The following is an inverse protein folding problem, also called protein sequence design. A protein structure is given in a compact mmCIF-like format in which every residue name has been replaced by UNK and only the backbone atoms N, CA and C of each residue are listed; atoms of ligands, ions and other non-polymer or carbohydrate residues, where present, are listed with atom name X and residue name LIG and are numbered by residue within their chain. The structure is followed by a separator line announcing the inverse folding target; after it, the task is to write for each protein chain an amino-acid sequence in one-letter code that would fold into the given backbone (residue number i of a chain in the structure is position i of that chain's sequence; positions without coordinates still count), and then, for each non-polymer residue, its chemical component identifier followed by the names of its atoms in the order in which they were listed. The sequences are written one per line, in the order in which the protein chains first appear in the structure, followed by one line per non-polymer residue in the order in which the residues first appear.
data_IF_751326638701
#
_entry.id   IF_751326638701
#
_cell.length_a   1.000
_cell.length_b   1.000
_cell.length_c   1.000
_cell.angle_alpha   90.00
_cell.angle_beta   90.00
_cell.angle_gamma   90.00
#
_symmetry.space_group_name_H-M   'P 1'
#
loop_
_entity.id
_entity.type
_entity.pdbx_description
1 polymer ?
#
# COMPACT_ATOMS: atom_id res chain seq x y z
N UNK A 1 -6.19 16.52 -2.59
CA UNK A 1 -6.36 15.77 -2.98
C UNK A 1 -7.18 16.12 -4.32
N UNK A 2 -7.53 17.50 -4.60
CA UNK A 2 -7.89 17.43 -6.28
C UNK A 2 -6.33 17.99 -6.94
N UNK A 3 -5.69 18.82 -6.13
CA UNK A 3 -4.51 19.37 -6.44
C UNK A 3 -3.52 18.11 -6.88
N UNK A 4 -3.65 17.19 -5.89
CA UNK A 4 -2.71 15.53 -6.41
C UNK A 4 -3.60 15.29 -7.29
N UNK A 5 -4.73 15.23 -7.74
CA UNK A 5 -5.00 14.08 -9.08
C UNK A 5 -5.12 15.17 -9.82
N UNK A 6 -5.08 16.66 -10.08
CA UNK A 6 -4.32 17.34 -11.43
C UNK A 6 -3.24 16.83 -11.45
N UNK A 7 -2.23 17.22 -10.31
CA UNK A 7 -1.04 16.88 -10.87
C UNK A 7 -1.07 15.46 -11.47
N UNK A 8 -0.96 14.27 -10.72
CA UNK A 8 -1.36 12.91 -11.35
C UNK A 8 -1.45 13.00 -12.91
N UNK A 9 -2.75 13.21 -13.54
CA UNK A 9 -3.36 13.80 -14.29
C UNK A 9 -2.41 14.87 -15.60
N UNK A 10 -1.70 15.39 -15.19
CA UNK A 10 -0.66 15.99 -15.97
C UNK A 10 0.42 15.50 -16.17
N UNK A 11 0.88 14.93 -14.94
CA UNK A 11 2.01 14.09 -15.47
C UNK A 11 1.88 12.74 -16.06
N UNK A 12 0.28 11.96 -16.11
CA UNK A 12 -0.66 11.14 -17.45
C UNK A 12 -0.08 11.39 -18.37
N UNK A 13 -0.77 12.51 -18.60
CA UNK A 13 -0.81 13.23 -19.54
C UNK A 13 0.68 13.62 -20.53
N UNK A 14 1.50 14.09 -19.74
CA UNK A 14 2.94 13.95 -20.00
C UNK A 14 3.72 12.44 -20.49
N UNK A 15 3.48 11.44 -19.30
CA UNK A 15 3.96 10.34 -19.96
C UNK A 15 3.55 9.63 -21.08
N UNK A 16 2.31 10.17 -21.52
CA UNK A 16 1.91 10.06 -22.86
C UNK A 16 2.53 10.56 -24.55
N UNK A 17 3.32 11.29 -23.90
CA UNK A 17 4.25 12.08 -25.15
C UNK A 17 5.34 11.45 -25.32
N UNK A 18 5.01 10.74 -26.02
CA UNK A 18 6.63 9.66 -26.36
C UNK A 18 6.90 10.08 -28.16
N UNK A 19 8.02 9.72 -28.30
CA UNK A 19 8.48 9.71 -30.37
C UNK A 19 8.29 8.80 -30.39
N UNK A 20 7.74 7.63 -29.87
CA UNK A 20 7.39 6.23 -30.46
C UNK A 20 6.44 5.86 -29.86
N UNK A 21 5.17 5.95 -30.89
CA UNK A 21 3.74 5.66 -30.37
C UNK A 21 3.41 4.18 -29.58
N UNK A 22 2.96 5.25 -28.48
CA UNK A 22 2.75 4.17 -27.48
C UNK A 22 0.81 3.67 -26.97
N UNK A 23 0.30 2.83 -26.68
CA UNK A 23 -0.53 3.22 -25.86
C UNK A 23 -0.95 3.82 -25.03
N UNK A 24 0.21 4.13 -24.40
CA UNK A 24 0.38 5.39 -23.09
C UNK A 24 -0.26 6.71 -23.51
N UNK A 25 -0.66 7.57 -25.17
CA UNK A 25 -0.73 8.55 -25.38
C UNK A 25 -2.11 8.76 -25.22
N UNK A 26 -3.33 7.79 -24.84
CA UNK A 26 -4.41 7.99 -24.51
C UNK A 26 -4.91 7.59 -23.46
N UNK A 27 -4.37 7.32 -22.37
CA UNK A 27 -4.04 6.68 -20.81
C UNK A 27 -4.93 7.85 -20.08
N UNK A 28 -4.42 9.14 -20.17
CA UNK A 28 -5.06 10.44 -19.56
C UNK A 28 -5.69 10.31 -19.66
N UNK A 29 -6.55 10.63 -21.05
CA UNK A 29 -7.99 10.36 -21.46
C UNK A 29 -9.14 9.51 -20.68
N UNK A 30 -8.25 8.46 -20.65
CA UNK A 30 -9.38 7.26 -19.79
C UNK A 30 -9.50 7.54 -18.23
N UNK A 31 -7.91 8.06 -17.84
CA UNK A 31 -8.02 9.00 -16.66
C UNK A 31 -8.72 9.66 -16.02
N UNK A 32 -9.05 10.23 -17.40
CA UNK A 32 -10.81 11.68 -16.71
C UNK A 32 -11.54 11.01 -16.57
N UNK A 33 -12.29 9.90 -17.35
CA UNK A 33 -13.23 9.11 -16.79
C UNK A 33 -13.46 8.45 -15.73
N UNK A 34 -12.32 7.88 -15.35
CA UNK A 34 -12.25 7.48 -13.76
C UNK A 34 -12.40 8.41 -12.87
N UNK A 35 -11.73 9.52 -13.20
CA UNK A 35 -11.48 10.67 -12.09
C UNK A 35 -13.00 11.01 -11.63
N UNK A 36 -14.01 11.27 -12.97
CA UNK A 36 -15.47 11.48 -13.00
C UNK A 36 -15.97 10.25 -12.22
N UNK A 37 -15.62 9.27 -12.55
CA UNK A 37 -16.43 8.10 -11.82
C UNK A 37 -15.91 8.21 -10.21
N UNK A 38 -14.87 8.23 -10.11
CA UNK A 38 -14.38 8.52 -8.30
C UNK A 38 -15.11 9.93 -7.89
N UNK A 39 -15.75 10.79 -8.36
CA UNK A 39 -16.20 11.48 -7.86
C UNK A 39 -17.50 11.42 -7.38
N UNK A 40 -18.32 10.82 -8.35
CA UNK A 40 -19.76 10.22 -7.97
C UNK A 40 -19.12 9.08 -6.82
N UNK A 41 -18.50 8.49 -6.82
CA UNK A 41 -18.21 7.44 -6.22
C UNK A 41 -17.93 7.66 -4.27
N UNK A 42 -16.99 9.11 -4.33
CA UNK A 42 -16.80 9.81 -3.23
C UNK A 42 -17.96 10.44 -2.87
N UNK A 43 -19.11 11.48 -3.34
CA UNK A 43 -20.05 11.89 -3.32
C UNK A 43 -21.10 10.96 -2.70
N UNK A 44 -21.60 9.72 -3.28
CA UNK A 44 -22.05 8.36 -2.78
C UNK A 44 -21.56 7.92 -1.43
N UNK A 45 -20.85 7.68 -1.26
CA UNK A 45 -20.06 7.15 0.34
C UNK A 45 -19.97 8.43 1.25
N UNK A 46 -19.79 9.92 0.89
CA UNK A 46 -19.90 10.72 1.79
C UNK A 46 -21.33 10.81 2.78
N UNK A 47 -22.40 10.21 1.45
CA UNK A 47 -23.29 10.70 1.85
C UNK A 47 -24.14 8.96 2.85
N UNK A 48 -23.07 7.94 3.22
CA UNK A 48 -23.51 6.94 3.53
C UNK A 48 -23.43 7.45 5.07
N UNK A 49 -23.64 6.68 6.05
CA UNK A 49 -23.25 7.14 7.85
C UNK A 49 -22.72 6.05 8.02
N UNK A 50 -21.51 6.17 8.93
CA UNK A 50 -20.83 5.28 9.48
C UNK A 50 -21.08 4.26 10.07
N UNK A 51 -22.54 4.43 10.52
CA UNK A 51 -23.45 3.09 11.74
C UNK A 51 -23.68 2.55 10.00
N UNK A 52 -23.82 2.75 9.34
CA UNK A 52 -24.35 1.71 8.18
C UNK A 52 -23.25 1.33 7.21
N UNK A 53 -22.08 1.64 7.30
CA UNK A 53 -20.72 1.56 6.94
C UNK A 53 -20.58 0.02 7.77
N UNK A 54 -20.21 0.62 8.83
CA UNK A 54 -20.02 -0.45 10.11
C UNK A 54 -20.86 -1.74 10.00
N UNK A 55 -22.36 -1.63 10.40
CA UNK A 55 -23.20 -2.70 9.30
C UNK A 55 -22.54 -3.46 8.32
N UNK A 56 -22.91 -2.77 7.37
CA UNK A 56 -22.05 -3.54 5.75
C UNK A 56 -21.08 -3.95 5.67
N UNK A 57 -20.05 -3.96 6.83
CA UNK A 57 -18.41 -4.12 7.37
C UNK A 57 -18.67 -5.92 6.85
N UNK A 58 -18.87 -6.40 7.25
CA UNK A 58 -18.99 -8.26 7.96
C UNK A 58 -18.97 -8.20 6.11
N UNK A 59 -20.34 -7.84 5.47
CA UNK A 59 -20.93 -8.22 3.83
C UNK A 59 -19.79 -8.20 2.94
N UNK A 60 -19.16 -6.53 3.07
CA UNK A 60 -18.16 -6.18 2.40
C UNK A 60 -16.93 -6.93 1.73
N UNK A 61 -16.32 -7.37 3.36
CA UNK A 61 -15.19 -8.19 3.49
C UNK A 61 -15.65 -9.62 3.10
N UNK A 62 -16.42 -10.34 2.96
CA UNK A 62 -16.78 -11.12 2.97
C UNK A 62 -17.11 -11.61 1.05
N UNK A 63 -17.53 -10.57 0.71
CA UNK A 63 -17.54 -10.22 -0.54
C UNK A 63 -16.29 -10.26 -1.31
N UNK A 64 -15.11 -9.46 -0.78
CA UNK A 64 -14.04 -9.16 -1.10
C UNK A 64 -12.94 -10.16 -1.20
N UNK A 65 -13.49 -10.99 -0.28
CA UNK A 65 -12.59 -12.41 0.30
C UNK A 65 -13.47 -13.56 -0.91
N UNK A 66 -14.44 -13.46 -1.14
CA UNK A 66 -14.95 -14.35 -2.41
C UNK A 66 -14.62 -13.86 -3.75
N UNK A 67 -14.27 -12.49 -4.10
CA UNK A 67 -13.33 -12.06 -5.41
C UNK A 67 -12.10 -12.57 -5.12
N UNK A 68 -11.57 -12.41 -4.13
CA UNK A 68 -10.13 -12.71 -4.06
C UNK A 68 -9.88 -14.16 -4.36
N UNK A 69 -10.62 -15.04 -3.88
CA UNK A 69 -11.09 -16.84 -3.97
C UNK A 69 -10.89 -16.50 -5.69
N UNK A 70 -12.30 -16.08 -6.45
CA UNK A 70 -12.20 -16.17 -8.02
C UNK A 70 -11.10 -15.94 -8.29
N UNK A 71 -10.70 -14.96 -7.82
CA UNK A 71 -9.44 -14.13 -8.52
C UNK A 71 -8.20 -15.43 -8.82
N UNK A 72 -8.28 -16.19 -7.64
CA UNK A 72 -7.00 -17.33 -7.72
C UNK A 72 -7.40 -18.04 -8.87
N UNK A 73 -8.56 -18.50 -9.15
CA UNK A 73 -9.60 -20.28 -9.81
C UNK A 73 -9.37 -18.83 -11.51
N UNK A 74 -9.66 -17.70 -11.74
CA UNK A 74 -9.91 -17.12 -13.37
C UNK A 74 -8.82 -16.16 -13.69
N UNK A 75 -8.32 -15.49 -12.28
CA UNK A 75 -7.86 -14.57 -12.54
C UNK A 75 -6.79 -14.35 -14.06
N UNK A 76 -6.27 -13.02 -14.33
CA UNK A 76 -5.02 -12.97 -15.55
C UNK A 76 -4.09 -12.08 -14.74
N UNK A 77 -2.77 -12.29 -15.33
CA UNK A 77 -1.66 -11.31 -15.13
C UNK A 77 -1.83 -10.10 -16.27
N UNK A 78 -0.90 -8.95 -15.50
CA UNK A 78 -1.29 -7.78 -16.41
C UNK A 78 0.42 -7.44 -16.21
N UNK A 79 1.14 -6.81 -17.57
CA UNK A 79 2.16 -6.05 -17.61
C UNK A 79 3.33 -6.97 -17.37
N UNK A 80 4.16 -6.69 -16.57
CA UNK A 80 5.57 -6.96 -15.91
C UNK A 80 5.42 -8.17 -15.08
N UNK A 81 4.56 -8.27 -14.22
CA UNK A 81 3.38 -9.42 -13.61
C UNK A 81 2.50 -10.46 -14.36
N UNK A 82 2.73 -11.06 -15.38
CA UNK A 82 2.07 -11.87 -16.65
C UNK A 82 2.33 -13.13 -15.94
N UNK A 83 2.99 -13.67 -14.68
CA UNK A 83 2.37 -14.77 -13.80
C UNK A 83 1.57 -14.55 -12.71
N UNK A 84 1.35 -13.40 -12.75
CA UNK A 84 0.26 -13.07 -11.39
C UNK A 84 -1.44 -13.32 -11.96
N UNK A 85 -2.23 -13.81 -10.95
CA UNK A 85 -3.57 -13.66 -11.35
C UNK A 85 -3.89 -12.84 -10.34
N UNK A 86 -3.54 -11.55 -10.18
CA UNK A 86 -4.16 -11.11 -9.82
C UNK A 86 -5.67 -9.43 -10.17
N UNK A 87 -6.29 -9.99 -11.50
CA UNK A 87 -7.06 -8.90 -12.29
C UNK A 87 -8.20 -10.38 -12.68
N UNK A 88 -9.09 -9.74 -12.40
CA UNK A 88 -10.31 -10.02 -12.69
C UNK A 88 -9.89 -9.96 -14.06
N UNK A 89 -10.57 -11.18 -15.10
CA UNK A 89 -10.78 -11.26 -16.57
C UNK A 89 -12.25 -11.70 -16.90
N UNK A 90 -12.93 -11.09 -17.25
CA UNK A 90 -14.26 -11.97 -18.34
C UNK A 90 -14.35 -11.16 -19.64
N UNK A 91 -14.61 -12.26 -20.75
CA UNK A 91 -14.66 -12.02 -21.78
C UNK A 91 -13.30 -11.29 -22.79
N UNK A 92 -11.84 -11.57 -22.11
CA UNK A 92 -10.88 -10.64 -22.28
C UNK A 92 -10.93 -9.71 -21.65
N UNK A 93 -11.94 -8.79 -21.42
CA UNK A 93 -11.61 -7.50 -20.75
C UNK A 93 -11.52 -7.84 -19.03
N UNK A 94 -10.52 -7.11 -18.90
CA UNK A 94 -10.12 -6.52 -17.06
C UNK A 94 -11.45 -5.78 -16.50
N UNK A 95 -11.31 -6.12 -15.87
CA UNK A 95 -12.59 -5.57 -15.08
C UNK A 95 -12.22 -4.74 -13.26
N UNK A 96 -11.09 -5.85 -12.99
CA UNK A 96 -9.96 -4.77 -11.25
C UNK A 96 -9.82 -5.87 -11.22
N UNK A 97 -8.46 -5.00 -9.70
CA UNK A 97 -8.24 -6.09 -8.98
C UNK A 97 -8.51 -5.67 -7.65
N UNK A 98 -9.06 -6.84 -7.21
CA UNK A 98 -9.97 -7.35 -5.79
C UNK A 98 -9.24 -6.72 -5.04
N UNK A 99 -7.99 -6.90 -4.63
CA UNK A 99 -7.36 -6.63 -3.92
C UNK A 99 -7.17 -5.26 -3.54
N UNK A 100 -7.65 -4.43 -4.45
CA UNK A 100 -7.91 -3.03 -3.72
C UNK A 100 -8.48 -2.72 -3.00
N UNK A 101 -9.66 -3.28 -2.88
CA UNK A 101 -11.19 -2.98 -2.27
C UNK A 101 -11.18 -3.82 -1.35
N UNK A 102 -10.35 -4.95 -1.69
CA UNK A 102 -10.05 -6.08 -0.21
C UNK A 102 -8.65 -5.08 0.66
N UNK A 103 -8.48 -4.41 0.56
CA UNK A 103 -7.68 -3.30 1.68
C UNK A 103 -8.61 -2.87 2.41
N UNK A 104 -9.57 -1.98 2.14
CA UNK A 104 -10.15 -1.20 2.23
C UNK A 104 -11.19 -2.01 3.29
N UNK A 105 -12.00 -3.20 2.85
CA UNK A 105 -12.92 -3.93 3.08
C UNK A 105 -12.15 -4.51 4.67
N UNK A 106 -10.76 -5.27 5.00
CA UNK A 106 -9.90 -5.24 5.74
C UNK A 106 -9.72 -3.98 6.97
N UNK A 107 -9.86 -2.60 6.32
CA UNK A 107 -9.44 -1.59 7.07
C UNK A 107 -10.99 -1.39 8.07
N UNK A 108 -12.10 -1.39 7.41
CA UNK A 108 -12.84 -1.55 7.97
C UNK A 108 -13.74 -2.42 9.17
N UNK A 109 -12.93 -3.87 8.58
CA UNK A 109 -13.51 -5.13 9.53
C UNK A 109 -12.65 -5.13 10.87
N UNK A 110 -11.16 -4.41 10.57
CA UNK A 110 -10.35 -4.28 11.81
C UNK A 110 -10.56 -2.93 12.98
N UNK A 111 -11.62 -2.04 12.06
CA UNK A 111 -11.82 -0.77 12.81
C UNK A 111 -13.07 -1.12 13.37
N UNK A 112 -14.30 -2.34 13.21
CA UNK A 112 -15.43 -2.47 13.93
C UNK A 112 -14.52 -3.63 14.85
N UNK A 113 -14.04 -4.68 14.64
CA UNK A 113 -13.15 -5.19 15.61
C UNK A 113 -12.75 -4.45 17.00
N UNK A 114 -11.60 -3.64 16.57
CA UNK A 114 -11.00 -2.84 17.34
C UNK A 114 -11.92 -2.17 18.67
N UNK A 115 -13.06 -1.18 17.42
CA UNK A 115 -13.92 -0.74 18.14
C UNK A 115 -14.67 -1.33 19.20
N UNK A 116 -15.01 -2.52 19.19
CA UNK A 116 -15.65 -3.25 19.93
C UNK A 116 -15.14 -3.86 21.24
N UNK A 117 -13.99 -3.47 21.36
CA UNK A 117 -12.89 -4.11 22.37
C UNK A 117 -13.21 -3.09 23.77
N UNK A 118 -13.07 -3.57 24.74
CA UNK A 118 -13.12 -2.80 25.66
C UNK A 118 -11.83 -1.81 26.57
N UNK A 119 -10.54 -2.32 25.74
CA UNK A 119 -9.10 -2.65 26.55
C UNK A 119 -8.10 -2.14 25.40
N UNK A 120 -7.42 -1.91 24.72
CA UNK A 120 -6.18 -2.26 23.45
C UNK A 120 -5.66 -3.42 23.67
N UNK A 121 -5.42 -4.10 22.87
CA UNK A 121 -4.58 -5.52 22.72
C UNK A 121 -3.09 -5.04 23.40
N UNK A 122 -3.36 -6.07 24.10
CA UNK A 122 -2.34 -6.22 25.56
C UNK A 122 -1.58 -7.67 25.58
N UNK A 123 -1.75 -8.47 25.10
CA UNK A 123 -1.07 -9.89 24.60
C UNK A 123 -0.86 -10.05 23.23
N UNK A 124 -0.50 -11.14 23.02
CA UNK A 124 -0.11 -11.87 21.84
C UNK A 124 -1.77 -12.42 21.45
N UNK A 125 -2.63 -13.22 22.10
CA UNK A 125 -3.75 -13.95 21.75
C UNK A 125 -4.69 -13.29 21.76
N UNK A 126 -4.56 -11.59 21.85
CA UNK A 126 -5.59 -10.30 21.54
C UNK A 126 -5.07 -10.14 19.95
N UNK A 127 -4.15 -9.92 19.87
CA UNK A 127 -3.61 -10.12 18.34
C UNK A 127 -3.93 -11.51 17.12
N UNK A 128 -4.76 -12.66 17.79
CA UNK A 128 -4.68 -13.54 16.98
C UNK A 128 -6.27 -12.75 16.16
N UNK A 129 -7.53 -12.50 16.80
CA UNK A 129 -8.38 -12.14 15.67
C UNK A 129 -7.91 -11.02 14.45
N UNK A 130 -7.10 -9.83 14.91
CA UNK A 130 -7.06 -8.76 13.91
C UNK A 130 -5.80 -9.30 12.65
N UNK A 131 -4.85 -10.39 13.56
CA UNK A 131 -4.16 -10.88 12.24
C UNK A 131 -5.00 -12.10 11.52
N UNK A 132 -5.71 -12.53 12.06
CA UNK A 132 -6.93 -13.51 11.15
C UNK A 132 -7.78 -12.75 10.13
N UNK A 133 -7.88 -11.45 10.62
CA UNK A 133 -8.90 -11.03 9.52
C UNK A 133 -7.74 -9.53 8.57
N UNK A 134 -6.82 -9.99 8.76
CA UNK A 134 -5.71 -9.11 7.90
C UNK A 134 -5.27 -10.20 6.99
N UNK A 135 -4.77 -11.16 7.46
CA UNK A 135 -4.34 -12.02 7.41
C UNK A 135 -4.66 -13.01 6.09
N UNK A 136 -5.80 -13.21 6.34
CA UNK A 136 -6.80 -14.32 5.38
C UNK A 136 -6.92 -13.94 3.94
N UNK A 137 -7.15 -12.69 3.55
CA UNK A 137 -6.72 -12.28 2.35
C UNK A 137 -5.27 -11.70 2.27
N UNK A 138 -4.27 -11.30 2.88
CA UNK A 138 -3.14 -11.35 2.60
C UNK A 138 -2.80 -12.53 2.04
N UNK A 139 -3.07 -13.88 2.46
CA UNK A 139 -2.18 -15.02 2.24
C UNK A 139 -3.27 -15.60 0.85
N UNK A 140 -4.03 -15.27 0.63
CA UNK A 140 -5.14 -15.14 -0.77
C UNK A 140 -4.12 -14.21 -1.73
N UNK A 141 -3.47 -13.35 -1.35
CA UNK A 141 -2.88 -12.10 -2.37
C UNK A 141 -1.21 -12.70 -2.45
N UNK A 142 -1.05 -13.59 -1.54
CA UNK A 142 0.06 -14.14 -1.65
C UNK A 142 0.34 -15.50 -2.61
N UNK A 143 -0.80 -15.79 -2.63
CA UNK A 143 -1.25 -17.04 -3.53
C UNK A 143 -1.38 -16.99 -4.97
N UNK A 144 -1.56 -15.36 -5.21
CA UNK A 144 -2.07 -14.87 -6.56
C UNK A 144 -0.59 -14.36 -6.95
N UNK A 145 0.72 -14.55 -6.61
CA UNK A 145 1.96 -14.06 -6.34
C UNK A 145 2.39 -12.35 -6.05
N UNK A 146 1.48 -11.58 -5.48
CA UNK A 146 1.33 -10.15 -5.30
C UNK A 146 1.59 -10.01 -4.12
N UNK A 147 2.99 -9.61 -3.64
CA UNK A 147 3.66 -9.32 -2.54
C UNK A 147 3.58 -8.09 -2.18
N UNK A 148 3.34 -6.78 -3.47
CA UNK A 148 3.18 -5.22 -3.46
C UNK A 148 1.94 -5.46 -2.02
N UNK A 149 0.98 -6.13 -2.59
CA UNK A 149 -0.45 -5.71 -2.00
C UNK A 149 -0.24 -6.33 -0.82
N UNK A 150 0.01 -7.50 -0.70
CA UNK A 150 0.28 -8.49 0.36
C UNK A 150 1.10 -7.80 1.89
N UNK A 151 2.28 -6.87 1.21
CA UNK A 151 2.60 -5.95 2.18
C UNK A 151 1.93 -4.86 2.78
N UNK A 152 1.13 -4.52 2.09
CA UNK A 152 -0.08 -3.23 2.11
C UNK A 152 -0.71 -3.94 3.32
N UNK A 153 -0.95 -5.02 3.02
CA UNK A 153 -2.24 -5.64 4.05
C UNK A 153 -1.72 -6.04 5.61
N UNK A 154 -0.49 -5.85 5.57
CA UNK A 154 0.76 -6.41 6.70
C UNK A 154 0.69 -5.12 7.48
N UNK A 155 1.23 -4.15 7.03
CA UNK A 155 1.07 -2.21 6.85
C UNK A 155 0.20 -1.89 7.66
N UNK A 156 -1.65 -2.30 6.93
CA UNK A 156 -2.68 -1.48 7.31
C UNK A 156 -2.73 -2.45 8.76
N UNK A 157 -2.58 -3.73 9.03
CA UNK A 157 -2.36 -4.02 10.33
C UNK A 157 -1.55 -3.90 11.55
N UNK A 158 -0.73 -3.51 11.32
CA UNK A 158 0.21 -2.86 11.95
C UNK A 158 -0.02 -1.38 12.53
N UNK A 159 -0.37 -0.42 11.40
CA UNK A 159 -1.32 0.61 11.73
C UNK A 159 -1.85 1.01 12.78
N UNK A 160 -3.16 0.19 12.20
CA UNK A 160 -4.27 0.31 12.93
C UNK A 160 -4.39 -0.23 14.59
N UNK A 161 -3.27 -1.26 14.98
CA UNK A 161 -3.31 -1.90 16.15
C UNK A 161 -2.62 -0.96 16.82
N UNK A 162 -1.60 -0.19 16.20
CA UNK A 162 -0.92 0.97 16.87
C UNK A 162 -1.55 2.31 16.92
N UNK A 163 -3.20 2.41 16.29
CA UNK A 163 -3.84 3.44 16.62
C UNK A 163 -5.09 2.76 18.13
N UNK A 164 -5.26 1.52 17.98
CA UNK A 164 -5.87 1.14 18.96
C UNK A 164 -5.12 0.99 20.60
N UNK A 165 -4.37 2.13 20.12
CA UNK A 165 -3.07 2.13 21.69
C UNK A 165 -2.59 0.58 21.96
N UNK A 166 -2.27 -0.48 21.18
CA UNK A 166 -1.06 -1.26 21.38
C UNK A 166 0.41 -1.18 21.66
N UNK A 167 0.51 -1.61 22.90
CA UNK A 167 1.97 -1.01 22.93
C UNK A 167 2.80 -1.24 21.88
N UNK A 168 3.96 -0.48 21.62
CA UNK A 168 4.51 -0.40 20.79
C UNK A 168 5.44 -1.86 20.93
N UNK A 169 5.84 -2.43 22.12
CA UNK A 169 6.82 -3.45 22.56
C UNK A 169 5.97 -4.86 21.91
N UNK A 170 5.11 -4.80 22.26
CA UNK A 170 3.90 -5.96 21.43
C UNK A 170 4.22 -6.07 20.01
N UNK A 171 3.73 -4.84 19.03
CA UNK A 171 4.02 -4.63 18.15
C UNK A 171 5.53 -5.06 17.52
N UNK A 172 6.28 -4.50 17.47
CA UNK A 172 7.99 -4.69 17.85
C UNK A 172 7.94 -6.59 17.27
N UNK A 173 7.48 -6.93 18.86
CA UNK A 173 7.33 -8.51 19.22
C UNK A 173 6.57 -9.58 18.03
N UNK A 174 5.43 -9.12 17.67
CA UNK A 174 4.24 -9.84 16.69
C UNK A 174 5.30 -9.17 15.28
N UNK A 175 5.35 -8.51 15.09
CA UNK A 175 6.96 -8.28 13.84
C UNK A 175 8.54 -8.59 13.58
N UNK A 176 8.30 -9.08 14.86
CA UNK A 176 9.88 -9.88 14.87
C UNK A 176 10.15 -11.22 13.98
N UNK A 177 9.33 -11.87 14.05
CA UNK A 177 9.36 -12.88 12.63
C UNK A 177 9.69 -12.40 11.61
N UNK A 178 8.83 -11.71 10.95
CA UNK A 178 9.03 -10.96 9.51
C UNK A 178 10.40 -10.09 9.64
N UNK A 179 10.83 -9.66 10.59
CA UNK A 179 11.99 -9.55 10.60
C UNK A 179 12.81 -10.61 10.58
N UNK A 180 12.76 -11.47 11.50
CA UNK A 180 14.22 -12.59 11.45
C UNK A 180 14.10 -13.46 9.97
N UNK A 181 13.04 -13.24 9.36
CA UNK A 181 12.83 -13.67 7.92
C UNK A 181 13.60 -13.10 6.83
N UNK A 182 13.42 -11.41 6.80
CA UNK A 182 14.09 -11.01 5.96
C UNK A 182 15.46 -11.10 6.03
N UNK A 183 15.86 -11.15 7.49
CA UNK A 183 17.53 -11.29 8.07
C UNK A 183 18.23 -12.69 7.96
N UNK A 184 17.38 -13.65 7.73
CA UNK A 184 17.67 -15.05 7.37
C UNK A 184 18.35 -15.12 6.12
N UNK A 185 18.99 -14.73 5.14
CA UNK A 185 19.58 -14.63 4.05
C UNK A 185 21.06 -14.08 4.16
N UNK A 186 21.25 -13.74 5.35
CA UNK A 186 22.86 -13.58 6.01
C UNK A 186 23.08 -14.16 7.77
N UNK A 187 23.05 -15.07 7.80
CA UNK A 187 24.00 -15.88 8.96
C UNK A 187 24.20 -15.14 10.24
N UNK A 188 25.20 -14.29 9.71
CA UNK A 188 25.58 -12.98 10.80
C UNK A 188 24.50 -12.50 11.49
N UNK A 189 23.55 -11.35 9.92
CA UNK A 189 22.15 -10.54 10.35
C UNK A 189 21.63 -11.55 11.63
N UNK A 190 20.95 -12.57 10.87
CA UNK A 190 20.08 -13.28 11.31
C UNK A 190 20.50 -13.47 13.19
N UNK A 191 21.92 -14.28 13.33
CA UNK A 191 22.50 -14.32 14.46
C UNK A 191 22.28 -13.16 15.81
N UNK A 192 22.55 -11.70 15.10
CA UNK A 192 22.66 -10.56 15.87
C UNK A 192 21.36 -10.47 15.87
N UNK A 193 20.12 -11.27 14.85
CA UNK A 193 18.65 -10.49 15.51
C UNK A 193 18.23 -11.30 16.66
N UNK A 194 18.65 -12.91 16.42
CA UNK A 194 18.38 -13.58 17.53
C UNK A 194 18.63 -12.97 19.07
N UNK A 195 20.31 -12.51 19.42
CA UNK A 195 20.80 -12.36 20.31
C UNK A 195 19.65 -10.70 20.75
N UNK A 196 19.39 -9.90 19.75
CA UNK A 196 18.56 -8.65 19.79
C UNK A 196 17.42 -9.08 20.78
N UNK A 197 16.80 -10.23 19.93
CA UNK A 197 15.07 -10.42 20.39
C UNK A 197 15.18 -11.14 21.88
N UNK A 198 16.27 -12.11 21.61
CA UNK A 198 16.34 -12.67 23.18
C UNK A 198 17.09 -11.53 24.48
N UNK A 199 17.54 -10.62 24.39
CA UNK A 199 17.11 -9.61 24.98
C UNK A 199 16.06 -8.56 25.35
N UNK A 200 15.46 -7.92 24.48
CA UNK A 200 14.04 -7.95 24.14
C UNK A 200 13.31 -8.48 24.82
N UNK A 201 12.97 -10.22 24.81
CA UNK A 201 12.19 -9.98 25.37
C UNK A 201 12.76 -10.98 26.82
N UNK A 202 13.69 -10.68 27.53
CA UNK A 202 14.32 -10.68 28.90
C UNK A 202 14.10 -9.31 29.70
N UNK A 203 13.53 -8.20 28.55
CA UNK A 203 13.62 -7.13 29.07
C UNK A 203 12.26 -7.00 29.37
N UNK A 204 11.12 -7.25 28.46
CA UNK A 204 9.94 -7.26 28.35
C UNK A 204 9.08 -7.99 29.29
N UNK A 205 9.57 -9.02 29.46
CA UNK A 205 9.16 -10.35 30.27
C UNK A 205 7.54 -10.60 29.66
N UNK A 206 7.52 -11.01 28.04
CA UNK A 206 6.17 -11.60 28.02
C UNK A 206 5.74 -12.53 28.66
N UNK A 207 4.66 -13.26 28.63
CA UNK A 207 4.09 -14.52 29.31
C UNK A 207 4.97 -15.41 28.40
N UNK A 208 5.61 -16.63 29.23
CA UNK A 208 6.83 -17.66 29.15
C UNK A 208 6.27 -18.11 27.78
N UNK A 209 4.85 -18.47 27.66
CA UNK A 209 4.78 -19.22 26.12
C UNK A 209 4.23 -18.35 25.06
N UNK A 210 4.31 -17.23 25.02
CA UNK A 210 4.59 -15.71 24.12
C UNK A 210 5.65 -15.91 23.69
N UNK A 211 6.81 -16.18 24.81
CA UNK A 211 8.37 -15.92 24.58
C UNK A 211 8.61 -16.80 23.92
N UNK A 212 8.23 -17.95 23.97
CA UNK A 212 8.47 -19.53 23.72
C UNK A 212 7.93 -19.82 21.58
N UNK A 213 6.87 -19.21 21.39
CA UNK A 213 5.65 -18.87 20.85
C UNK A 213 6.75 -17.67 19.31
N UNK A 214 7.18 -16.39 20.09
CA UNK A 214 8.01 -15.73 19.11
C UNK A 214 9.22 -16.21 18.73
N UNK A 215 10.18 -16.94 19.37
CA UNK A 215 11.29 -17.40 19.51
C UNK A 215 11.11 -18.35 18.57
N UNK A 216 10.77 -19.48 19.08
CA UNK A 216 10.03 -20.68 18.12
C UNK A 216 9.78 -19.94 16.36
N UNK A 217 9.02 -19.09 16.10
CA UNK A 217 8.58 -18.52 14.83
C UNK A 217 9.81 -17.68 13.76
N UNK A 218 10.48 -17.22 15.22
CA UNK A 218 11.75 -16.45 14.50
C UNK A 218 13.00 -17.54 14.20
N UNK A 219 13.37 -18.79 14.20
CA UNK A 219 14.13 -19.88 14.47
C UNK A 219 12.80 -20.45 13.33
N UNK A 220 12.48 -20.93 13.22
CA UNK A 220 11.74 -21.51 12.16
C UNK A 220 11.59 -20.71 10.46
N UNK A 221 10.69 -19.08 10.37
CA UNK A 221 11.53 -18.44 9.63
C UNK A 221 13.13 -18.46 9.17
N UNK A 222 13.76 -18.41 10.37
CA UNK A 222 15.52 -18.72 9.70
C UNK A 222 15.72 -20.30 8.74
N UNK A 223 14.97 -21.50 9.44
CA UNK A 223 14.80 -22.79 8.98
C UNK A 223 14.18 -22.85 7.34
N UNK A 224 13.16 -21.94 7.13
CA UNK A 224 12.19 -21.98 6.10
C UNK A 224 12.64 -21.21 5.23
N UNK A 225 13.51 -19.99 5.49
CA UNK A 225 14.32 -19.06 4.57
C UNK A 225 14.18 -19.58 3.11
N UNK A 226 15.02 -20.71 3.36
CA UNK A 226 15.81 -21.06 2.00
C UNK A 226 15.21 -21.69 1.43
N UNK A 227 13.91 -22.56 1.89
CA UNK A 227 13.21 -23.65 0.99
C UNK A 227 12.22 -22.13 0.35
N UNK A 228 11.87 -21.77 0.74
CA UNK A 228 10.94 -20.74 0.63
C UNK A 228 11.64 -19.38 -0.55
N UNK A 229 12.99 -19.18 -0.38
CA UNK A 229 13.46 -18.52 -1.87
C UNK A 229 13.34 -19.61 -2.52
N UNK A 230 13.54 -20.55 -2.70
CA UNK A 230 13.50 -21.77 -3.73
C UNK A 230 12.05 -21.95 -4.07
N UNK A 231 11.19 -21.80 -3.56
CA UNK A 231 9.62 -21.76 -4.35
C UNK A 231 9.33 -20.38 -4.77
N UNK A 232 9.91 -19.36 -5.12
CA UNK A 232 9.53 -18.10 -5.39
C UNK A 232 9.80 -18.30 -6.93
N UNK A 233 8.93 -17.52 -8.00
CA UNK A 233 9.03 -17.60 -8.99
C UNK A 233 10.24 -16.85 -9.27
N UNK A 234 10.92 -17.01 -10.79
CA UNK A 234 12.09 -16.40 -11.06
C UNK A 234 12.01 -14.61 -11.58
N UNK A 235 10.84 -14.08 -11.48
CA UNK A 235 10.60 -12.91 -11.83
C UNK A 235 10.63 -12.35 -9.98
N UNK A 236 10.36 -12.74 -9.47
CA UNK A 236 9.97 -12.58 -7.94
C UNK A 236 11.05 -12.45 -6.72
N UNK A 237 12.01 -13.46 -7.46
CA UNK A 237 13.80 -13.52 -7.07
C UNK A 237 14.14 -12.91 -7.79
N UNK A 238 13.85 -12.24 -9.13
CA UNK A 238 15.13 -10.98 -9.65
C UNK A 238 14.67 -10.00 -9.38
N UNK A 239 13.49 -9.75 -8.70
CA UNK A 239 13.10 -8.36 -8.40
C UNK A 239 13.53 -8.48 -6.95
N UNK A 240 13.63 -8.97 -6.41
CA UNK A 240 14.30 -8.81 -4.62
C UNK A 240 16.19 -9.03 -4.50
N UNK A 241 16.80 -9.44 -5.59
CA UNK A 241 18.22 -9.90 -6.01
C UNK A 241 18.36 -8.08 -6.98
N UNK A 242 17.33 -7.65 -7.17
CA UNK A 242 17.65 -6.44 -8.15
C UNK A 242 17.60 -5.12 -7.09
N UNK A 243 17.02 -5.22 -6.29
CA UNK A 243 17.01 -4.43 -4.99
C UNK A 243 17.88 -4.48 -4.27
N UNK A 244 18.86 -5.68 -4.23
CA UNK A 244 20.26 -5.57 -3.55
C UNK A 244 21.09 -4.99 -4.33
N UNK A 245 21.38 -5.46 -5.27
CA UNK A 245 22.35 -5.01 -6.33
C UNK A 245 21.39 -5.30 -7.98
N UNK A 246 21.35 -3.72 -8.38
CA UNK A 246 20.67 -3.81 -9.69
C UNK A 246 21.50 -4.29 -10.98
N UNK A 247 23.10 -3.97 -10.51
CA UNK A 247 24.19 -4.77 -11.84
C UNK A 247 23.56 -5.68 -11.62
N UNK A 248 23.35 -6.74 -11.05
CA UNK A 248 23.37 -8.20 -11.19
C UNK A 248 22.13 -8.84 -12.57
N UNK A 249 20.93 -7.72 -12.59
CA UNK A 249 20.43 -7.97 -13.82
C UNK A 249 19.50 -6.49 -14.37
N UNK A 250 21.26 -6.18 -15.47
CA UNK A 250 21.01 -4.90 -15.93
C UNK A 250 20.17 -4.85 -17.00
N UNK A 251 19.08 -6.20 -17.73
CA UNK A 251 18.29 -5.97 -18.83
C UNK A 251 17.12 -6.48 -18.16
N UNK A 252 16.24 -6.76 -17.06
CA UNK A 252 15.58 -6.66 -16.62
C UNK A 252 14.48 -6.25 -15.27
N UNK A 253 14.71 -6.88 -14.13
CA UNK A 253 14.27 -6.15 -13.07
C UNK A 253 14.84 -4.46 -12.82
N UNK A 254 16.27 -4.65 -12.73
CA UNK A 254 17.33 -4.16 -12.25
C UNK A 254 17.27 -2.88 -13.30
N UNK A 255 16.92 -3.12 -15.00
CA UNK A 255 16.60 -1.76 -15.92
C UNK A 255 16.11 -0.44 -15.12
N UNK A 256 14.54 -1.18 -14.83
CA UNK A 256 13.61 -0.17 -14.31
C UNK A 256 14.26 0.68 -13.01
N UNK A 257 14.84 -0.31 -12.27
CA UNK A 257 15.50 1.10 -11.19
C UNK A 257 16.56 1.84 -11.51
N UNK A 258 17.27 1.02 -12.35
CA UNK A 258 19.03 2.02 -13.45
C UNK A 258 18.16 3.45 -13.84
N UNK A 259 17.03 3.34 -14.77
CA UNK A 259 16.32 3.91 -15.84
C UNK A 259 15.73 4.57 -14.87
N UNK A 260 14.92 4.69 -13.75
CA UNK A 260 14.09 5.31 -13.09
C UNK A 260 15.15 6.27 -11.91
N UNK A 261 16.55 5.84 -11.65
CA UNK A 261 17.37 6.39 -10.85
C UNK A 261 18.22 7.88 -11.99
N UNK A 262 18.27 7.36 -12.99
CA UNK A 262 18.86 8.16 -14.45
C UNK A 262 17.58 9.20 -14.35
N UNK A 263 16.77 8.74 -14.90
CA UNK A 263 15.56 9.71 -14.89
C UNK A 263 15.37 11.00 -13.97
N UNK A 264 15.20 10.59 -12.56
CA UNK A 264 15.37 11.72 -10.93
C UNK A 264 16.49 12.43 -11.57
N UNK A 265 17.86 11.68 -11.37
CA UNK A 265 19.17 12.32 -11.44
C UNK A 265 19.43 13.19 -12.37
N UNK A 266 18.65 13.01 -13.76
CA UNK A 266 18.74 14.10 -14.69
C UNK A 266 18.32 15.19 -14.46
N UNK A 267 16.83 15.27 -13.78
CA UNK A 267 16.22 16.64 -13.55
C UNK A 267 16.80 17.73 -12.91
N UNK A 268 17.89 17.34 -12.18
CA UNK A 268 18.29 18.54 -11.12
C UNK A 268 17.10 18.83 -10.28
N UNK A 269 17.76 20.62 -10.09
CA UNK A 269 16.57 21.05 -9.42
C UNK A 269 15.37 21.64 -10.00
N UNK A 270 15.39 22.07 -11.40
CA UNK A 270 14.29 22.30 -12.12
C UNK A 270 13.47 21.68 -12.97
N UNK A 271 14.26 20.49 -12.94
CA UNK A 271 13.37 19.60 -13.94
C UNK A 271 13.83 20.21 -15.91
N UNK A 272 14.06 19.21 -16.79
CA UNK A 272 14.42 19.22 -18.00
C UNK A 272 12.85 19.93 -18.62
N UNK A 273 12.07 19.97 -17.85
CA UNK A 273 10.45 20.72 -19.01
C UNK A 273 9.59 19.67 -18.84
N UNK A 274 8.44 20.41 -18.66
CA UNK A 274 7.24 19.35 -18.84
C UNK A 274 6.91 19.20 -20.14
N UNK A 275 6.98 17.63 -21.01
CA UNK A 275 7.02 16.65 -21.38
C UNK A 275 7.94 16.38 -21.60
N UNK A 276 9.27 17.35 -21.93
CA UNK A 276 10.60 16.74 -22.44
C UNK A 276 11.56 16.22 -21.82
N UNK A 277 10.86 15.32 -20.81
CA UNK A 277 11.75 14.02 -21.05
C UNK A 277 12.27 13.11 -21.29
N UNK A 278 13.44 12.81 -21.70
CA UNK A 278 14.03 12.56 -22.80
C UNK A 278 14.15 10.33 -22.49
N UNK A 279 14.25 9.80 -20.94
CA UNK A 279 14.11 8.90 -19.99
C UNK A 279 12.24 8.32 -21.10
N UNK A 280 11.75 9.14 -20.51
CA UNK A 280 9.99 8.62 -21.01
C UNK A 280 9.81 8.59 -22.39
N UNK A 281 10.36 9.78 -23.73
CA UNK A 281 10.21 9.81 -24.56
C UNK A 281 10.54 8.80 -25.26
N UNK A 282 12.30 8.37 -25.35
CA UNK A 282 12.56 7.33 -25.63
C UNK A 282 11.70 5.74 -25.30
N UNK A 283 10.74 5.89 -24.15
CA UNK A 283 10.03 4.63 -23.93
C UNK A 283 11.38 3.82 -23.04
N UNK A 284 11.91 4.09 -22.49
CA UNK A 284 13.42 3.25 -21.61
C UNK A 284 12.37 3.05 -20.40
N UNK A 285 11.82 3.67 -19.80
CA UNK A 285 11.20 3.13 -18.48
C UNK A 285 9.72 2.38 -18.58
N UNK A 286 10.32 1.28 -18.67
CA UNK A 286 8.99 0.11 -18.71
C UNK A 286 7.74 0.74 -17.55
N UNK A 287 6.48 0.50 -18.03
CA UNK A 287 5.45 0.49 -17.08
C UNK A 287 5.82 2.66 -16.28
N UNK A 288 6.20 3.32 -17.07
CA UNK A 288 5.84 4.89 -17.04
C UNK A 288 4.98 5.34 -16.00
N UNK A 289 3.81 5.04 -16.78
CA UNK A 289 2.39 5.36 -16.56
C UNK A 289 1.86 4.59 -14.95
N UNK A 290 2.45 3.66 -14.75
CA UNK A 290 1.87 3.11 -13.07
C UNK A 290 2.94 2.99 -11.99
N UNK A 291 3.85 2.46 -12.47
CA UNK A 291 4.41 2.31 -11.00
C UNK A 291 5.73 3.25 -10.61
N UNK A 292 6.11 3.52 -12.14
CA UNK A 292 7.40 4.45 -12.26
C UNK A 292 7.06 6.06 -12.80
N UNK A 293 6.06 6.64 -12.35
CA UNK A 293 4.92 7.67 -12.59
C UNK A 293 5.92 8.82 -11.80
N UNK A 294 6.37 8.34 -10.68
CA UNK A 294 7.36 9.35 -9.82
C UNK A 294 8.61 9.46 -10.20
N UNK A 295 9.07 8.72 -11.15
CA UNK A 295 10.57 9.32 -12.24
C UNK A 295 10.36 10.09 -13.03
N UNK A 296 9.17 10.19 -13.86
CA UNK A 296 8.85 11.41 -14.51
C UNK A 296 8.55 12.89 -13.83
N UNK A 297 8.07 12.80 -12.75
CA UNK A 297 7.83 13.90 -11.98
C UNK A 297 9.38 13.97 -11.72
N UNK A 298 10.09 14.01 -10.84
CA UNK A 298 11.75 13.71 -10.75
C UNK A 298 12.48 14.28 -12.09
N UNK A 299 12.18 13.60 -13.80
CA UNK A 299 12.64 14.19 -14.74
C UNK A 299 12.65 15.70 -15.05
N UNK A 300 10.73 15.47 -14.90
CA UNK A 300 10.62 16.80 -15.79
C UNK A 300 10.30 17.96 -15.20
N UNK A 301 10.26 17.91 -13.71
CA UNK A 301 10.28 19.14 -12.80
C UNK A 301 11.09 19.13 -11.72
N UNK A 302 11.92 18.34 -11.67
CA UNK A 302 13.38 18.58 -10.90
C UNK A 302 13.10 17.81 -9.84
N UNK A 303 14.04 18.56 -8.45
CA UNK A 303 14.19 18.63 -7.33
C UNK A 303 12.56 19.50 -6.77
N UNK A 304 12.37 20.29 -7.41
CA UNK A 304 11.29 21.56 -6.85
C UNK A 304 9.59 20.75 -6.92
N UNK A 305 9.64 20.21 -7.93
CA UNK A 305 8.42 19.13 -8.58
C UNK A 305 8.24 18.25 -7.31
N UNK A 306 9.40 16.87 -7.20
CA UNK A 306 9.65 16.10 -6.18
C UNK A 306 8.81 16.83 -4.55
N UNK A 307 9.80 17.84 -4.53
CA UNK A 307 9.16 18.81 -3.05
C UNK A 307 7.65 18.89 -3.01
N UNK A 308 7.38 19.25 -4.18
CA UNK A 308 5.70 19.92 -4.11
C UNK A 308 5.18 18.79 -4.05
N UNK A 309 5.18 17.21 -5.21
CA UNK A 309 4.69 16.42 -4.64
C UNK A 309 4.17 15.61 -3.38
N UNK A 310 5.56 15.63 -2.78
CA UNK A 310 5.72 14.95 -1.54
C UNK A 310 5.46 16.08 -0.35
N UNK A 311 5.31 17.21 -0.20
CA UNK A 311 4.24 18.21 0.69
C UNK A 311 2.36 17.86 0.01
N UNK A 312 2.27 17.83 -0.47
CA UNK A 312 1.06 17.53 -1.18
C UNK A 312 0.45 16.29 -0.35
N UNK A 313 1.58 15.10 -0.90
CA UNK A 313 1.19 14.23 0.09
C UNK A 313 1.10 14.08 1.85
N UNK A 314 2.15 14.90 2.32
CA UNK A 314 2.41 15.01 3.48
C UNK A 314 0.96 16.07 3.97
N UNK A 315 0.63 16.61 2.86
CA UNK A 315 -1.01 17.45 3.48
C UNK A 315 -2.19 16.64 3.39
N UNK A 316 -2.28 15.75 2.52
CA UNK A 316 -3.07 15.02 2.29
C UNK A 316 -3.14 14.02 4.03
N UNK A 317 -1.95 12.92 3.95
CA UNK A 317 -1.64 12.44 5.83
C UNK A 317 -2.06 13.02 6.63
N UNK A 318 -1.74 14.33 6.91
CA UNK A 318 -1.69 14.86 8.02
C UNK A 318 -3.40 15.86 8.31
N UNK A 319 -4.29 15.51 7.24
CA UNK A 319 -5.20 16.04 6.90
C UNK A 319 -6.10 14.60 7.39
N UNK A 320 -5.89 13.91 6.81
CA UNK A 320 -6.41 12.61 7.58
C UNK A 320 -5.90 11.96 8.91
N UNK A 321 -4.93 11.92 9.53
CA UNK A 321 -4.23 12.15 10.66
C UNK A 321 -5.86 13.04 11.41
N UNK A 322 -5.56 14.29 11.36
CA UNK A 322 -6.25 15.51 11.70
C UNK A 322 -7.78 15.11 12.36
N UNK A 323 -8.37 14.14 10.84
CA UNK A 323 -9.90 13.78 11.09
C UNK A 323 -10.18 12.78 12.07
N UNK A 324 -8.72 11.74 11.85
CA UNK A 324 -8.94 10.25 12.78
C UNK A 324 -8.87 10.99 14.49
N UNK A 325 -8.17 11.94 14.45
CA UNK A 325 -7.92 12.50 15.90
C UNK A 325 -9.53 13.24 16.42
N UNK A 326 -10.19 13.75 15.67
CA UNK A 326 -11.50 14.58 15.90
C UNK A 326 -12.60 13.34 15.95
N UNK A 327 -12.44 12.63 15.45
CA UNK A 327 -13.81 11.52 14.93
C UNK A 327 -14.45 11.30 16.11
N UNK A 328 -15.31 11.56 16.23
CA UNK A 328 -16.37 11.25 17.83
C UNK A 328 -16.94 9.97 17.70
N UNK A 329 -16.31 8.68 17.51
CA UNK A 329 -16.42 6.81 17.91
C UNK A 329 -14.99 6.67 17.41
N UNK A 330 -15.18 5.97 18.15
CA UNK A 330 -13.79 4.61 17.82
C UNK A 330 -13.88 4.34 16.30
N UNK A 331 -14.91 3.40 15.77
CA UNK A 331 -14.54 3.07 14.82
C UNK A 331 -14.40 3.94 13.76
N UNK A 332 -14.87 5.38 13.49
CA UNK A 332 -14.28 6.52 12.64
C UNK A 332 -13.12 6.12 12.57
N UNK A 333 -12.58 6.93 13.44
CA UNK A 333 -11.28 7.16 14.52
C UNK A 333 -10.69 6.19 13.17
N UNK A 334 -10.76 4.94 13.71
CA UNK A 334 -10.18 3.77 13.24
C UNK A 334 -9.79 3.38 11.69
N UNK A 335 -10.97 3.98 11.32
CA UNK A 335 -11.36 3.63 9.74
C UNK A 335 -10.09 4.79 8.81
N UNK A 336 -10.44 6.12 9.20
CA UNK A 336 -9.74 6.92 8.60
C UNK A 336 -8.38 7.07 9.14
N UNK A 337 -7.75 6.34 10.28
CA UNK A 337 -6.29 6.30 10.38
C UNK A 337 -5.67 4.96 9.58
N UNK A 338 -6.72 3.75 9.53
CA UNK A 338 -6.45 2.62 8.04
C UNK A 338 -6.27 3.61 7.09
N UNK A 339 -7.05 4.20 6.55
CA UNK A 339 -6.71 4.59 5.18
C UNK A 339 -5.66 5.57 5.17
N UNK A 340 -5.43 5.98 5.86
CA UNK A 340 -4.22 6.82 5.70
C UNK A 340 -2.71 5.94 6.21
N UNK A 341 -2.85 5.25 6.83
CA UNK A 341 -2.08 4.10 6.93
C UNK A 341 -1.96 3.44 5.36
N UNK A 342 -2.99 3.42 4.66
CA UNK A 342 -2.82 2.43 3.41
C UNK A 342 -2.59 3.72 2.29
N UNK A 343 -2.48 5.07 2.47
CA UNK A 343 -1.78 5.79 1.80
C UNK A 343 -0.47 5.99 1.82
N UNK A 344 -0.15 6.06 3.23
CA UNK A 344 1.03 6.03 3.33
C UNK A 344 2.52 5.27 3.08
N UNK A 345 1.75 3.65 3.31
CA UNK A 345 2.05 2.65 2.56
C UNK A 345 2.79 2.64 1.48
N UNK A 346 1.22 2.99 0.47
CA UNK A 346 1.27 3.54 -1.08
C UNK A 346 2.58 3.93 -1.56
N UNK A 347 2.45 5.51 -0.72
CA UNK A 347 3.55 6.30 -1.14
C UNK A 347 4.52 5.76 -0.62
N UNK A 348 4.86 5.28 0.39
CA UNK A 348 6.50 5.11 0.85
C UNK A 348 6.47 3.87 -0.47
N UNK A 349 6.11 3.19 -0.70
CA UNK A 349 6.73 1.85 -1.49
C UNK A 349 7.02 2.71 -2.93
N UNK A 350 6.11 3.09 -3.24
CA UNK A 350 6.24 3.60 -5.05
C UNK A 350 7.22 4.78 -4.63
N UNK A 351 7.43 5.53 -3.81
CA UNK A 351 8.31 6.40 -4.32
C UNK A 351 9.93 5.60 -3.82
N UNK A 352 9.90 4.99 -2.88
CA UNK A 352 10.95 4.10 -1.97
C UNK A 352 11.66 3.33 -3.36
N UNK A 353 10.56 2.72 -3.99
CA UNK A 353 11.08 1.91 -4.90
C UNK A 353 11.93 2.96 -6.25
N UNK A 354 11.10 3.75 -6.87
CA UNK A 354 11.70 5.01 -7.92
C UNK A 354 13.21 5.13 -7.73
N UNK A 355 13.68 5.42 -6.04
CA UNK A 355 15.04 5.97 -5.86
C UNK A 355 15.67 4.15 -5.05
N UNK A 356 15.34 3.22 -4.86
CA UNK A 356 16.15 2.01 -4.81
C UNK A 356 15.66 1.78 -3.28
N UNK A 357 15.09 2.73 -2.37
CA UNK A 357 15.15 2.03 -1.13
C UNK A 357 14.22 1.14 -0.70
N UNK A 358 13.36 0.81 -1.57
CA UNK A 358 12.47 -0.58 -1.62
C UNK A 358 12.00 -1.36 -2.72
N UNK A 359 12.47 -2.87 -2.70
CA UNK A 359 11.93 -3.55 -3.45
C UNK A 359 10.91 -3.20 -4.89
N UNK A 360 11.11 -3.40 -6.09
CA UNK A 360 10.13 -3.95 -7.12
C UNK A 360 8.78 -4.21 -6.53
N UNK A 361 7.95 -3.41 -6.10
CA UNK A 361 6.58 -3.90 -5.80
C UNK A 361 5.49 -4.02 -6.80
N UNK A 362 5.19 -2.97 -7.41
CA UNK A 362 4.30 -2.76 -8.55
C UNK A 362 3.10 -1.85 -7.90
N UNK A 363 3.29 -1.65 -6.76
CA UNK A 363 1.65 -0.57 -6.33
C UNK A 363 1.82 0.54 -6.78
N UNK A 364 0.83 1.21 -6.84
CA UNK A 364 0.59 2.02 -7.50
C UNK A 364 0.54 3.65 -6.58
N UNK A 365 0.97 4.51 -7.11
CA UNK A 365 0.59 5.78 -6.27
C UNK A 365 -0.56 6.54 -6.05
N UNK A 366 -1.30 6.70 -5.26
CA UNK A 366 -1.84 7.68 -4.50
C UNK A 366 -2.51 8.71 -5.54
N UNK A 367 -3.57 8.60 -6.13
CA UNK A 367 -4.23 9.69 -7.17
C UNK A 367 -3.30 10.05 -8.48
N UNK A 368 -1.87 9.93 -8.66
CA UNK A 368 -0.96 9.96 -9.68
C UNK A 368 -0.72 8.56 -10.66
N UNK A 369 -0.59 7.67 -10.10
CA UNK A 369 -0.54 6.14 -11.10
C UNK A 369 -2.09 6.09 -11.86
N UNK A 370 -1.86 5.57 -12.96
CA UNK A 370 -2.76 5.16 -14.21
C UNK A 370 -3.76 3.89 -12.95
N UNK A 371 -4.22 3.66 -12.71
CA UNK A 371 -5.71 2.63 -12.34
C UNK A 371 -6.88 2.82 -11.93
N UNK A 372 -7.80 2.05 -12.66
CA UNK A 372 -9.10 2.60 -12.41
C UNK A 372 -9.54 1.76 -10.86
N UNK A 373 -9.31 0.64 -10.03
CA UNK A 373 -9.52 0.34 -9.77
C UNK A 373 -9.46 0.47 -8.25
N UNK A 374 -7.73 1.09 -8.63
CA UNK A 374 -6.94 1.89 -7.13
C UNK A 374 -7.43 3.29 -6.80
N UNK A 375 -7.54 3.90 -7.92
CA UNK A 375 -8.14 5.47 -7.89
C UNK A 375 -9.83 5.06 -7.46
N UNK A 376 -10.64 3.92 -7.71
CA UNK A 376 -12.16 3.85 -6.75
C UNK A 376 -11.97 3.87 -5.68
N UNK A 377 -10.82 2.71 -4.99
CA UNK A 377 -10.44 2.32 -4.04
C UNK A 377 -10.21 3.55 -3.19
N UNK A 378 -9.15 4.57 -3.41
CA UNK A 378 -9.06 6.07 -3.06
C UNK A 378 -9.97 6.93 -2.84
N UNK A 379 -10.94 6.66 -3.42
CA UNK A 379 -12.16 7.82 -3.55
C UNK A 379 -13.11 7.03 -2.70
N UNK A 380 -13.35 6.00 -2.67
CA UNK A 380 -14.18 5.41 -1.46
C UNK A 380 -13.79 5.41 -0.09
N UNK A 381 -12.55 5.83 0.62
CA UNK A 381 -11.22 6.04 1.42
C UNK A 381 -11.41 7.48 1.66
N UNK A 382 -11.34 8.05 0.81
CA UNK A 382 -12.00 9.85 0.81
C UNK A 382 -13.26 10.14 1.25
N UNK A 383 -14.01 9.13 0.73
CA UNK A 383 -15.69 9.88 1.34
C UNK A 383 -15.86 9.20 2.00
N UNK A 384 -15.44 8.09 2.66
CA UNK A 384 -15.47 7.78 4.51
C UNK A 384 -14.71 9.04 4.76
N UNK A 385 -13.93 9.25 4.52
CA UNK A 385 -12.68 10.36 5.52
C UNK A 385 -13.92 11.22 5.41
N UNK A 386 -14.08 12.13 4.55
CA UNK A 386 -15.13 13.31 4.27
C UNK A 386 -16.42 13.24 5.16
N UNK A 387 -17.03 12.01 5.12
CA UNK A 387 -18.11 11.83 5.84
C UNK A 387 -18.02 11.90 7.51
N UNK A 388 -16.67 11.41 8.26
CA UNK A 388 -16.27 11.42 9.31
C UNK A 388 -15.91 12.58 9.85
N UNK A 389 -14.79 13.46 8.97
CA UNK A 389 -14.77 15.35 8.85
C UNK A 389 -16.10 15.91 8.99
N UNK A 390 -17.49 15.53 8.15
CA UNK A 390 -18.61 16.16 8.67
C UNK A 390 -19.03 16.40 9.97
N UNK A 391 -19.68 14.47 10.35
CA UNK A 391 -20.34 15.07 11.68
C UNK A 391 -19.15 15.39 12.89
N UNK A 392 -17.71 14.74 12.79
CA UNK A 392 -17.51 15.47 13.70
C UNK A 392 -17.25 16.89 14.06
N UNK A 393 -17.54 17.91 13.16
CA UNK A 393 -18.12 19.31 12.96
C UNK A 393 -18.81 19.57 13.15
N UNK A 394 -20.03 18.84 12.78
CA UNK A 394 -21.88 18.58 13.73
C UNK A 394 -21.72 18.71 15.10
N UNK A 395 -20.92 17.62 15.51
CA UNK A 395 -21.01 17.24 16.62
C UNK A 395 -19.92 18.72 17.82
N UNK A 396 -19.13 18.85 17.48
CA UNK A 396 -18.72 20.08 18.12
C UNK A 396 -19.66 21.92 17.84
N UNK A 397 -20.51 21.87 17.38
CA UNK A 397 -21.12 22.72 16.69
C UNK A 397 -22.35 22.75 17.95
N UNK A 398 -23.06 21.50 18.59
CA UNK A 398 -23.91 20.88 19.59
C UNK A 398 -23.70 21.40 20.93
N UNK A 399 -22.76 21.54 21.35
CA UNK A 399 -22.32 22.20 22.72
C UNK A 399 -22.67 23.53 22.65
N UNK A 400 -23.66 24.14 23.20
CA UNK A 400 -23.67 25.37 23.71
C UNK A 400 -22.86 25.61 25.27
N UNK A 401 -22.39 26.52 25.30
CA UNK A 401 -21.19 26.70 26.70
C UNK A 401 -21.80 26.01 27.61
N UNK A 402 -21.51 25.23 28.67
CA UNK A 402 -21.23 24.84 30.17
C UNK A 402 -19.75 25.46 30.12
#
# INVERSE_FOLDING_TARGET
MSALALYGLATLYSAGQTDVPTFVATIWQRQLVWLGLCVVVAVLTFRTSPRMLEWATPIAYAITVLLLLLTLAVGTGAGTAAGSKSWLSIGGHRFGQPAELAKLAVILMLARWLAGLREAPSTMRDLIAPAAIAGLPCLLVLKQPDLGSAIVFVAILFFMLFWAGTKPSLLLLAASPVIGLALAFSTVAWGVWIAVLTVLLLWWRPYLWEGVAIMGLNVLGGVIALPMWNRLAPYQQNRLLAFLNPDVDPRSAGWHVIQSKVAIGSGGLLGKGFTDGTQKRLAFLPAQHTDFIFSIVGEELGFVGVLVALALFGWLLFALLRIARRATDPFSSLCVFGIAGLFFTHIFENVGMTVNLMPITGIPLPFFSYGGSFLLACSLGVGISLRVAWESRQSGYGEPGQ
#
